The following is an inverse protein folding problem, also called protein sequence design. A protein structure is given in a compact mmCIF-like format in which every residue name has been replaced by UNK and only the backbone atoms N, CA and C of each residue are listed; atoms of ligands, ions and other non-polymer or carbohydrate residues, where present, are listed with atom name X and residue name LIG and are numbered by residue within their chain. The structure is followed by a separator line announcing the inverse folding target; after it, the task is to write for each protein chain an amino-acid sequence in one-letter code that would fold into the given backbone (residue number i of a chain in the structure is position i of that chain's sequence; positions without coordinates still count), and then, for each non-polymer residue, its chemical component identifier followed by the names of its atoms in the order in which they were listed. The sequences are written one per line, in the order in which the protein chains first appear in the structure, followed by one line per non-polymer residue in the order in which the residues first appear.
data_IF_822762105084
#
_entry.id   IF_822762105084
#
_cell.length_a   1.000
_cell.length_b   1.000
_cell.length_c   1.000
_cell.angle_alpha   90.00
_cell.angle_beta   90.00
_cell.angle_gamma   90.00
#
_symmetry.space_group_name_H-M   'P 1'
#
loop_
_entity.id
_entity.type
_entity.pdbx_description
1 polymer ?
#
# COMPACT_ATOMS: atom_id res chain seq x y z
N UNK A 1 7.88 4.81 -41.11
CA UNK A 1 7.65 3.69 -40.83
C UNK A 1 7.41 3.38 -39.66
N UNK A 2 8.68 3.43 -38.68
CA UNK A 2 9.39 3.63 -37.48
C UNK A 2 8.68 4.76 -36.51
N UNK A 3 8.67 5.67 -36.85
CA UNK A 3 8.02 6.79 -36.13
C UNK A 3 6.66 6.49 -35.49
N UNK A 4 5.65 6.27 -36.11
CA UNK A 4 4.39 5.38 -36.18
C UNK A 4 4.20 4.39 -34.75
N UNK A 5 5.28 3.44 -35.16
CA UNK A 5 5.28 2.61 -33.92
C UNK A 5 5.75 2.85 -32.43
N UNK A 6 6.48 3.96 -32.25
CA UNK A 6 7.00 4.72 -31.22
C UNK A 6 5.87 5.23 -30.49
N UNK A 7 5.52 6.23 -31.30
CA UNK A 7 3.75 7.00 -30.53
C UNK A 7 2.49 6.07 -30.65
N UNK A 8 2.45 4.41 -31.10
CA UNK A 8 1.56 3.75 -31.21
C UNK A 8 1.94 3.25 -29.46
N UNK A 9 2.78 2.27 -29.45
CA UNK A 9 3.54 1.74 -28.56
C UNK A 9 3.53 2.94 -26.66
N UNK A 10 3.81 4.23 -26.94
CA UNK A 10 3.73 5.00 -25.75
C UNK A 10 2.22 5.52 -25.57
N UNK A 11 1.40 5.35 -26.40
CA UNK A 11 -0.49 5.53 -26.53
C UNK A 11 -1.36 4.16 -25.85
N UNK A 12 -0.47 3.14 -25.48
CA UNK A 12 -1.26 1.71 -25.43
C UNK A 12 -1.03 1.48 -23.74
N UNK A 13 -2.28 1.18 -22.92
CA UNK A 13 -2.50 0.26 -21.78
C UNK A 13 -1.91 0.95 -20.69
N UNK A 14 -0.55 1.74 -20.62
CA UNK A 14 0.41 1.33 -19.58
C UNK A 14 -0.31 1.58 -18.11
N UNK A 15 -0.46 2.74 -18.07
CA UNK A 15 -1.39 3.51 -16.52
C UNK A 15 -2.24 2.58 -16.40
N UNK A 16 -3.35 2.04 -17.00
CA UNK A 16 -4.13 0.72 -15.94
C UNK A 16 -3.45 -0.08 -15.95
N UNK A 17 -2.31 -0.48 -16.50
CA UNK A 17 -1.07 -2.15 -16.24
C UNK A 17 -0.24 -1.50 -15.02
N UNK A 18 -0.05 -0.31 -14.84
CA UNK A 18 0.59 -0.05 -13.84
C UNK A 18 0.04 0.43 -12.49
N UNK A 19 -1.23 1.07 -12.49
CA UNK A 19 -2.04 0.96 -11.11
C UNK A 19 -2.25 -0.48 -10.58
N UNK A 20 -2.77 -1.16 -11.48
CA UNK A 20 -3.13 -2.69 -11.19
C UNK A 20 -1.34 -3.62 -10.66
N UNK A 21 -0.52 -3.10 -11.18
CA UNK A 21 0.63 -3.38 -10.43
C UNK A 21 0.95 -2.86 -9.26
N UNK A 22 0.77 -1.99 -9.22
CA UNK A 22 1.13 -0.84 -8.10
C UNK A 22 0.16 -1.73 -6.54
N UNK A 23 -1.13 -1.48 -6.90
CA UNK A 23 -2.17 -1.99 -6.18
C UNK A 23 -1.51 -3.86 -5.94
N UNK A 24 -1.23 -4.52 -6.80
CA UNK A 24 -0.97 -5.77 -6.72
C UNK A 24 0.68 -5.62 -5.53
N UNK A 25 1.65 -5.05 -5.55
CA UNK A 25 2.39 -4.95 -4.99
C UNK A 25 2.76 -4.64 -3.35
N UNK A 26 1.45 -3.22 -3.38
CA UNK A 26 0.71 -3.15 -2.20
C UNK A 26 0.06 -4.10 -1.34
N UNK A 27 -0.65 -4.48 -1.82
CA UNK A 27 -1.49 -6.21 -1.90
C UNK A 27 -0.76 -7.23 -0.92
N UNK A 28 0.12 -7.78 -1.82
CA UNK A 28 1.22 -8.46 -1.31
C UNK A 28 2.47 -7.68 0.03
N UNK A 29 2.51 -6.41 0.13
CA UNK A 29 3.79 -6.18 0.75
C UNK A 29 2.48 -5.83 2.55
N UNK A 30 1.92 -5.62 2.04
CA UNK A 30 0.65 -5.20 3.44
C UNK A 30 -0.02 -6.12 3.76
N UNK A 31 -0.16 -7.13 2.84
CA UNK A 31 -0.96 -8.45 2.90
C UNK A 31 -0.23 -9.42 4.29
N UNK A 32 1.18 -9.43 3.16
CA UNK A 32 2.51 -10.20 3.97
C UNK A 32 2.74 -9.85 4.97
N UNK A 33 3.14 -8.57 5.54
CA UNK A 33 3.54 -8.01 6.12
C UNK A 33 2.18 -8.28 8.13
N UNK A 34 0.61 -7.94 7.60
CA UNK A 34 -0.18 -8.48 8.30
C UNK A 34 0.29 -10.23 8.66
N UNK A 35 0.17 -11.01 7.64
CA UNK A 35 0.24 -12.56 7.93
C UNK A 35 1.61 -12.40 8.58
N UNK A 36 2.88 -11.84 8.72
CA UNK A 36 3.82 -12.01 9.52
C UNK A 36 3.48 -11.09 10.98
N UNK A 37 3.09 -10.66 11.57
CA UNK A 37 2.06 -9.84 12.29
C UNK A 37 1.15 -11.06 12.71
N UNK A 38 0.23 -11.86 12.10
CA UNK A 38 -0.42 -12.76 13.06
C UNK A 38 0.38 -14.22 13.48
N UNK A 39 0.80 -14.23 12.58
CA UNK A 39 1.94 -15.57 12.73
C UNK A 39 3.00 -15.79 13.67
N UNK A 40 3.58 -14.49 13.62
CA UNK A 40 4.46 -13.95 14.62
C UNK A 40 4.65 -12.84 15.43
N UNK A 41 3.51 -12.73 16.24
CA UNK A 41 3.20 -11.45 16.71
C UNK A 41 4.10 -11.49 18.23
N UNK A 42 4.36 -12.50 18.74
CA UNK A 42 4.91 -12.50 20.34
C UNK A 42 6.81 -11.90 19.52
N UNK A 43 7.16 -12.93 18.82
CA UNK A 43 8.32 -12.71 19.00
C UNK A 43 8.62 -11.33 17.80
N UNK A 44 8.15 -10.98 17.16
CA UNK A 44 7.85 -9.43 16.35
C UNK A 44 7.63 -8.26 16.93
N UNK A 45 6.63 -8.41 18.20
CA UNK A 45 6.56 -7.59 19.69
C UNK A 45 7.56 -7.32 20.31
N UNK A 46 8.12 -8.41 20.48
CA UNK A 46 9.71 -8.09 21.42
C UNK A 46 10.61 -7.36 21.00
N UNK A 47 10.88 -7.48 19.38
CA UNK A 47 11.36 -7.14 18.53
C UNK A 47 11.24 -5.39 18.18
N UNK A 48 10.25 -5.15 18.40
CA UNK A 48 9.83 -4.14 17.81
C UNK A 48 9.52 -3.01 19.01
N UNK A 49 9.25 -3.52 20.04
CA UNK A 49 8.78 -2.53 21.29
C UNK A 49 7.14 -2.81 21.11
N UNK A 50 6.12 -3.40 20.39
CA UNK A 50 5.00 -3.41 20.57
C UNK A 50 4.17 -4.57 20.80
N UNK A 51 2.86 -4.46 21.38
CA UNK A 51 2.33 -5.26 22.55
C UNK A 51 1.77 -6.58 21.35
N UNK A 52 1.69 -7.87 21.60
CA UNK A 52 1.30 -8.94 20.97
C UNK A 52 -0.33 -9.03 20.53
N UNK A 53 -0.65 -8.65 21.39
CA UNK A 53 -2.25 -8.10 20.91
C UNK A 53 -2.76 -7.20 20.31
N UNK A 54 -1.73 -5.87 20.35
CA UNK A 54 -2.06 -5.08 19.77
C UNK A 54 -1.42 -5.69 17.95
N UNK A 55 -0.41 -5.88 17.74
CA UNK A 55 0.05 -6.66 16.53
C UNK A 55 -0.65 -7.56 16.23
N UNK A 56 -0.57 -8.62 16.72
CA UNK A 56 -2.55 -9.59 16.06
C UNK A 56 -3.25 -8.75 15.43
N UNK A 57 -3.95 -7.80 16.27
CA UNK A 57 -5.32 -7.47 15.86
C UNK A 57 -4.51 -6.24 14.42
N UNK A 58 -3.87 -5.73 14.35
CA UNK A 58 -3.33 -5.38 13.20
C UNK A 58 -2.98 -6.05 11.97
N UNK A 59 -2.14 -7.23 12.16
CA UNK A 59 -1.90 -8.43 11.31
C UNK A 59 -3.24 -8.40 10.47
N UNK A 60 -4.81 -8.96 11.53
CA UNK A 60 -5.37 -9.37 11.14
C UNK A 60 -6.35 -8.40 10.10
N UNK A 61 -6.14 -6.93 10.43
CA UNK A 61 -6.85 -5.80 9.60
C UNK A 61 -5.74 -5.55 8.26
N UNK A 62 -4.33 -5.39 8.91
CA UNK A 62 -3.37 -5.76 7.14
C UNK A 62 -3.74 -6.67 6.15
N UNK A 63 -4.13 -7.80 6.34
CA UNK A 63 -3.98 -9.16 5.94
C UNK A 63 -5.68 -8.39 5.28
N UNK A 64 -6.61 -8.75 5.62
CA UNK A 64 -7.57 -7.85 4.91
C UNK A 64 -8.07 -7.29 4.43
N UNK A 65 -7.49 -5.97 4.29
CA UNK A 65 -7.08 -4.69 3.47
C UNK A 65 -5.86 -5.44 2.15
N UNK A 66 -5.08 -6.19 2.46
CA UNK A 66 -4.22 -6.59 1.77
C UNK A 66 -4.84 -7.57 0.85
N UNK A 67 -5.75 -8.07 1.07
CA UNK A 67 -6.51 -9.09 0.21
C UNK A 67 -7.80 -8.77 -0.22
N UNK A 68 -8.28 -7.72 -0.04
CA UNK A 68 -9.25 -6.53 -0.95
C UNK A 68 -8.35 -5.73 -1.67
N UNK A 69 -7.53 -5.13 -1.34
CA UNK A 69 -6.59 -4.36 -2.37
C UNK A 69 -5.98 -5.72 -3.50
N UNK A 70 -5.77 -7.12 -3.05
CA UNK A 70 -5.45 -7.81 -3.90
C UNK A 70 -6.72 -8.22 -4.96
N UNK A 71 -7.76 -8.13 -4.59
CA UNK A 71 -8.87 -8.62 -5.63
C UNK A 71 -8.82 -6.87 -6.44
N UNK A 72 -8.69 -5.76 -6.12
CA UNK A 72 -9.12 -5.17 -6.40
C UNK A 72 -8.31 -5.00 -7.33
N UNK A 73 -6.67 -5.44 -7.15
CA UNK A 73 -6.21 -5.51 -8.40
C UNK A 73 -6.37 -6.70 -9.53
N UNK A 74 -6.89 -7.39 -8.88
CA UNK A 74 -7.22 -8.31 -10.15
C UNK A 74 -8.35 -8.12 -11.26
N UNK A 75 -9.13 -7.12 -11.10
CA UNK A 75 -10.28 -6.17 -11.75
C UNK A 75 -9.21 -5.86 -13.39
N UNK A 76 -9.94 -6.08 -14.29
CA UNK A 76 -9.13 -5.82 -15.72
C UNK A 76 -9.28 -3.82 -15.59
N UNK A 77 -10.22 -3.49 -14.71
CA UNK A 77 -10.67 -2.21 -15.08
C UNK A 77 -10.63 -1.85 -13.50
N UNK A 78 -10.02 -1.33 -12.60
CA UNK A 78 -9.93 -1.07 -11.22
C UNK A 78 -11.32 0.51 -11.11
N UNK A 79 -12.10 0.55 -10.47
CA UNK A 79 -12.78 1.76 -10.10
C UNK A 79 -11.98 2.51 -9.21
N UNK A 80 -12.25 4.06 -9.92
CA UNK A 80 -11.67 4.88 -9.26
C UNK A 80 -11.74 5.13 -8.19
N UNK A 81 -13.43 5.17 -7.52
CA UNK A 81 -13.46 5.50 -5.90
C UNK A 81 -12.93 4.76 -5.23
N UNK A 82 -12.73 3.42 -5.51
CA UNK A 82 -12.38 2.45 -4.74
C UNK A 82 -10.90 2.32 -4.69
N UNK A 83 -10.15 2.77 -5.51
CA UNK A 83 -8.37 3.29 -6.07
C UNK A 83 -8.02 4.47 -4.90
N UNK A 84 -9.09 5.43 -5.14
CA UNK A 84 -9.01 6.85 -4.07
C UNK A 84 -9.04 6.22 -2.59
N UNK A 85 -9.48 5.32 -2.08
CA UNK A 85 -9.81 4.82 -1.16
C UNK A 85 -8.97 4.29 -0.34
N UNK A 86 -7.94 3.38 -1.77
CA UNK A 86 -6.84 2.67 -1.26
C UNK A 86 -5.70 3.72 -0.97
N UNK A 87 -5.69 5.01 -1.91
CA UNK A 87 -4.69 6.14 -1.44
C UNK A 87 -5.41 6.20 -0.09
N UNK A 88 -6.17 7.06 -0.01
CA UNK A 88 -6.91 7.87 1.52
C UNK A 88 -6.29 6.83 2.63
N UNK A 89 -7.11 5.90 2.48
CA UNK A 89 -6.62 4.77 3.80
C UNK A 89 -4.91 4.55 4.09
N UNK A 90 -4.04 4.64 3.10
CA UNK A 90 -2.87 4.50 3.05
C UNK A 90 -1.79 5.77 3.53
N UNK A 91 -2.25 6.57 3.42
CA UNK A 91 -2.19 7.96 3.93
C UNK A 91 -2.83 8.54 5.76
N UNK A 92 -3.86 7.64 5.82
CA UNK A 92 -4.22 8.08 7.13
C UNK A 92 -3.42 6.73 7.71
N UNK A 93 -2.80 5.71 7.09
CA UNK A 93 -2.34 4.38 8.03
C UNK A 93 -1.06 5.50 8.17
N UNK A 94 -0.15 5.42 7.23
CA UNK A 94 0.92 6.09 7.36
C UNK A 94 0.97 7.28 8.23
N UNK A 95 0.24 8.15 8.59
CA UNK A 95 -0.11 9.09 9.52
C UNK A 95 -0.17 8.76 10.94
N UNK A 96 -1.20 8.02 10.73
CA UNK A 96 -1.40 7.41 12.24
C UNK A 96 0.01 6.46 12.74
N UNK A 97 0.34 6.01 12.02
CA UNK A 97 1.82 5.21 12.33
C UNK A 97 3.11 6.53 12.87
N UNK A 98 3.18 7.34 12.28
CA UNK A 98 3.53 8.52 13.09
C UNK A 98 3.37 9.38 13.82
N UNK A 99 2.06 9.53 14.07
CA UNK A 99 1.77 9.65 15.14
C UNK A 99 1.86 8.98 16.21
N UNK A 100 1.32 7.69 16.49
CA UNK A 100 1.79 6.21 16.87
C UNK A 100 3.26 6.65 17.70
N UNK A 101 3.81 6.35 17.10
CA UNK A 101 5.43 6.30 17.39
C UNK A 101 5.28 8.08 17.99
N UNK A 102 4.66 8.96 18.23
CA UNK A 102 5.02 10.79 18.59
C UNK A 102 3.98 10.18 20.35
N UNK A 103 2.80 9.64 20.00
CA UNK A 103 1.79 9.92 21.05
C UNK A 103 1.44 8.61 22.12
N UNK A 104 2.09 7.68 21.53
CA UNK A 104 1.11 6.55 22.34
C UNK A 104 2.17 5.06 22.59
N UNK A 105 3.09 4.90 21.57
CA UNK A 105 3.91 4.13 21.65
C UNK A 105 5.59 4.15 21.63
N UNK A 106 6.27 3.16 22.84
CA UNK A 106 7.26 3.27 23.51
C UNK A 106 8.44 2.08 22.84
N UNK A 107 8.91 2.34 21.09
CA UNK A 107 9.02 1.43 20.78
C UNK A 107 10.32 0.84 21.23
N UNK A 108 11.26 -0.19 21.19
CA UNK A 108 12.51 -0.48 21.23
C UNK A 108 13.37 0.06 19.82
N UNK A 109 14.34 0.33 19.89
CA UNK A 109 15.28 0.98 18.60
C UNK A 109 15.19 0.26 17.52
N UNK A 110 14.83 -0.96 17.33
CA UNK A 110 14.45 -2.00 16.26
C UNK A 110 12.98 -0.83 15.57
N UNK A 111 12.13 -1.30 16.68
CA UNK A 111 10.62 -0.38 16.42
C UNK A 111 10.53 1.08 15.76
N UNK A 112 11.52 1.99 16.49
CA UNK A 112 11.82 3.42 15.76
C UNK A 112 12.10 3.96 14.64
N UNK A 113 13.06 2.47 14.04
CA UNK A 113 13.00 2.76 12.52
C UNK A 113 12.09 2.12 11.73
N UNK A 114 11.48 0.65 12.45
CA UNK A 114 10.75 0.14 11.63
C UNK A 114 9.21 0.38 10.88
N UNK A 115 8.76 0.92 12.78
CA UNK A 115 7.51 2.18 12.51
C UNK A 115 7.49 3.12 11.28
N UNK A 116 8.52 3.84 11.15
CA UNK A 116 8.65 5.11 10.39
C UNK A 116 8.69 4.59 8.65
N UNK A 117 9.45 3.42 8.85
CA UNK A 117 10.01 3.06 7.41
C UNK A 117 8.86 2.39 6.62
N UNK A 118 8.03 1.00 7.55
CA UNK A 118 6.55 0.65 7.24
C UNK A 118 5.84 1.93 6.57
N UNK A 119 5.28 3.26 7.02
CA UNK A 119 4.46 4.60 6.82
C UNK A 119 5.15 4.93 5.57
N UNK A 120 6.44 4.66 5.14
CA UNK A 120 6.89 5.29 4.34
C UNK A 120 6.79 4.66 3.01
N UNK A 121 6.78 2.97 3.29
CA UNK A 121 6.51 1.99 1.86
C UNK A 121 4.98 2.46 1.81
N UNK A 122 4.55 2.55 2.79
CA UNK A 122 2.80 2.39 2.62
C UNK A 122 2.32 3.53 2.02
N UNK A 123 2.73 4.86 2.29
CA UNK A 123 2.72 6.36 1.79
C UNK A 123 3.29 6.66 0.06
N UNK A 124 4.68 5.68 0.19
CA UNK A 124 5.44 5.45 -1.28
C UNK A 124 4.26 4.98 -2.18
N UNK A 125 3.35 3.76 -1.64
CA UNK A 125 2.43 3.05 -2.93
C UNK A 125 1.43 4.15 -2.77
N UNK A 126 0.68 4.80 -1.99
CA UNK A 126 -0.32 5.73 -2.08
C UNK A 126 -0.40 6.84 -3.02
N UNK A 127 1.15 6.90 -2.90
CA UNK A 127 2.04 8.54 -4.17
C UNK A 127 1.47 7.84 -5.34
N UNK A 128 2.12 6.27 -5.56
CA UNK A 128 1.91 5.98 -7.10
C UNK A 128 0.76 5.41 -7.73
N UNK A 129 0.07 4.73 -6.38
CA UNK A 129 -1.22 4.60 -6.82
C UNK A 129 -2.24 6.02 -7.64
N UNK A 130 -1.94 7.01 -6.94
CA UNK A 130 -2.88 8.46 -6.66
C UNK A 130 -1.93 8.87 -8.27
N UNK A 131 -1.20 9.17 -8.57
CA UNK A 131 -0.46 9.18 -9.99
C UNK A 131 -0.67 8.38 -10.99
N UNK A 132 -0.85 6.86 -10.87
CA UNK A 132 -1.26 6.10 -11.73
C UNK A 132 -2.46 6.56 -12.12
N UNK A 133 -3.27 6.90 -11.39
CA UNK A 133 -5.08 7.32 -11.16
C UNK A 133 -5.09 8.75 -11.76
N UNK A 134 -4.46 9.33 -11.47
CA UNK A 134 -4.38 10.99 -12.39
C UNK A 134 -3.91 10.99 -14.03
N UNK A 135 -2.88 9.91 -14.20
CA UNK A 135 -2.63 10.41 -15.47
C UNK A 135 -3.78 9.17 -16.21
N UNK A 136 -4.23 8.41 -15.74
CA UNK A 136 -5.66 7.92 -16.07
C UNK A 136 -6.48 8.62 -16.75
N UNK A 137 -7.02 9.30 -15.79
CA UNK A 137 -8.14 10.18 -15.68
C UNK A 137 -7.96 11.31 -17.15
N UNK A 138 -6.62 11.94 -17.39
CA UNK A 138 -6.15 12.63 -18.02
C UNK A 138 -6.09 12.02 -19.68
N UNK A 139 -5.89 10.86 -19.94
CA UNK A 139 -6.47 9.82 -21.01
C UNK A 139 -7.54 10.31 -21.49
N UNK A 140 -8.88 10.08 -20.47
CA UNK A 140 -10.27 9.91 -20.77
C UNK A 140 -10.57 11.25 -20.89
N UNK A 141 -10.33 12.28 -20.71
CA UNK A 141 -10.77 13.44 -21.19
C UNK A 141 -9.95 14.15 -22.65
N UNK A 142 -9.15 13.99 -23.08
CA UNK A 142 -8.21 13.97 -24.55
C UNK A 142 -8.93 13.04 -25.40
#
# INVERSE_FOLDING_TARGET
MTATLLTGLARTTEPQTALRRFLALDAVVTGGNGLIYLAAAGPVGRLIGVGPVFLTALGAVLTVYGAAVGLLAAREQPAALVVKAVVDINLVYAVLSVAALALWLDPTTAGVVWIPLQALIVAGFAVLQFLALAARAARNTA
#
